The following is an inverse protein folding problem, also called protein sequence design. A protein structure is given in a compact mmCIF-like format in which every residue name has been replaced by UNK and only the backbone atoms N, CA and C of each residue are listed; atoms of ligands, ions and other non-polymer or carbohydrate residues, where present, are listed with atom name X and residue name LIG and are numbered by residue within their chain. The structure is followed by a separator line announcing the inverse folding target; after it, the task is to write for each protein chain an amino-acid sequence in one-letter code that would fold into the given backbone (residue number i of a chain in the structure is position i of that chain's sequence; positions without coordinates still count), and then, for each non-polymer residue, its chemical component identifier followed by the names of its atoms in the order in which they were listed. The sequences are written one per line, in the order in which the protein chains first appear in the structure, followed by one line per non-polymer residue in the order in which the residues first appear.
data_IF_965995460983
#
_entry.id   IF_965995460983
#
_cell.length_a   1.000
_cell.length_b   1.000
_cell.length_c   1.000
_cell.angle_alpha   90.00
_cell.angle_beta   90.00
_cell.angle_gamma   90.00
#
_symmetry.space_group_name_H-M   'P 1'
#
loop_
_entity.id
_entity.type
_entity.pdbx_description
1 polymer ?
#
# COMPACT_ATOMS: atom_id res chain seq x y z
N UNK A 1 10.18 -23.79 3.48
CA UNK A 1 11.12 -25.06 3.18
C UNK A 1 10.11 -25.39 1.57
N UNK A 2 8.36 -25.12 1.78
CA UNK A 2 7.26 -25.73 0.46
C UNK A 2 7.74 -24.67 -0.67
N UNK A 3 8.46 -23.63 -0.39
CA UNK A 3 8.24 -22.40 -1.06
C UNK A 3 9.81 -22.41 -2.12
N UNK A 4 10.81 -23.34 -1.51
CA UNK A 4 12.62 -22.66 -1.92
C UNK A 4 12.23 -24.18 -2.50
N UNK A 5 12.03 -24.97 -2.48
CA UNK A 5 12.07 -26.85 -3.51
C UNK A 5 11.25 -25.90 -5.26
N UNK A 6 9.84 -25.76 -4.46
CA UNK A 6 9.08 -25.05 -5.90
C UNK A 6 10.09 -24.17 -6.43
N UNK A 7 10.76 -22.91 -6.24
CA UNK A 7 12.04 -22.13 -6.82
C UNK A 7 12.50 -22.80 -7.39
N UNK A 8 13.60 -24.10 -6.84
CA UNK A 8 14.39 -24.64 -7.17
C UNK A 8 14.16 -25.43 -8.73
N UNK A 9 12.66 -26.17 -8.48
CA UNK A 9 12.14 -26.86 -9.59
C UNK A 9 12.09 -25.64 -10.65
N UNK A 10 11.37 -24.76 -10.65
CA UNK A 10 10.91 -23.87 -11.64
C UNK A 10 12.02 -23.28 -12.09
N UNK A 11 12.92 -22.41 -11.51
CA UNK A 11 14.18 -21.89 -11.85
C UNK A 11 15.61 -22.41 -11.91
N UNK A 12 15.54 -23.36 -11.95
CA UNK A 12 16.92 -23.92 -11.51
C UNK A 12 17.60 -24.08 -10.22
N UNK A 13 19.15 -24.36 -9.51
CA UNK A 13 19.64 -23.88 -8.58
C UNK A 13 20.27 -23.13 -8.39
N UNK A 14 21.22 -22.54 -9.66
CA UNK A 14 21.59 -21.83 -9.97
C UNK A 14 20.83 -20.18 -9.62
N UNK A 15 19.66 -20.12 -10.27
CA UNK A 15 19.07 -18.78 -10.09
C UNK A 15 18.19 -18.64 -8.83
N UNK A 16 17.55 -20.25 -7.69
CA UNK A 16 17.17 -20.11 -6.95
C UNK A 16 17.82 -19.52 -5.82
N UNK A 17 19.38 -20.00 -6.10
CA UNK A 17 20.40 -19.23 -4.82
C UNK A 17 20.63 -18.18 -5.31
N UNK A 18 21.08 -17.31 -6.47
CA UNK A 18 20.86 -16.17 -7.21
C UNK A 18 19.63 -15.17 -6.30
N UNK A 19 18.68 -16.05 -6.25
CA UNK A 19 17.14 -15.01 -5.24
C UNK A 19 17.34 -15.56 -4.25
N UNK A 20 18.27 -16.29 -3.41
CA UNK A 20 18.43 -16.02 -1.94
C UNK A 20 19.41 -14.84 -1.38
N UNK A 21 20.16 -15.43 -2.11
CA UNK A 21 21.49 -14.27 -1.96
C UNK A 21 20.50 -12.73 -2.12
N UNK A 22 19.79 -12.51 -3.12
CA UNK A 22 19.17 -11.05 -3.68
C UNK A 22 18.40 -10.74 -2.08
N UNK A 23 17.50 -12.02 -1.71
CA UNK A 23 16.77 -11.84 -0.29
C UNK A 23 17.53 -11.55 0.78
N UNK A 24 18.58 -12.52 0.72
CA UNK A 24 19.38 -12.13 2.05
C UNK A 24 19.99 -10.67 2.16
N UNK A 25 20.83 -10.40 1.11
CA UNK A 25 21.26 -8.79 0.77
C UNK A 25 19.70 -7.95 1.04
N UNK A 26 18.89 -7.66 0.80
CA UNK A 26 17.74 -7.12 0.86
C UNK A 26 17.37 -7.07 2.85
N UNK A 27 17.01 -8.24 3.08
CA UNK A 27 16.99 -8.36 4.67
C UNK A 27 17.98 -7.59 5.37
N UNK A 28 19.35 -7.96 4.90
CA UNK A 28 20.60 -7.70 5.76
C UNK A 28 20.58 -6.04 5.81
N UNK A 29 20.91 -5.48 4.27
CA UNK A 29 21.58 -4.31 4.40
C UNK A 29 19.74 -3.20 4.38
N UNK A 30 18.76 -4.18 3.54
CA UNK A 30 17.68 -2.85 3.71
C UNK A 30 17.23 -2.72 4.88
N UNK A 31 16.73 -3.38 5.57
CA UNK A 31 15.98 -3.62 6.91
C UNK A 31 16.82 -3.74 7.88
N UNK A 32 18.39 -4.22 8.44
CA UNK A 32 18.73 -3.92 9.42
C UNK A 32 19.91 -2.91 9.45
N UNK A 33 20.17 -2.59 8.25
CA UNK A 33 21.52 -1.08 8.09
C UNK A 33 20.02 -0.28 8.22
N UNK A 34 19.23 0.46 7.22
CA UNK A 34 18.17 1.43 6.80
C UNK A 34 17.36 1.46 7.61
N UNK A 35 17.03 0.07 8.22
CA UNK A 35 15.57 0.44 8.78
C UNK A 35 14.43 0.44 7.48
N UNK A 36 14.44 0.11 6.51
CA UNK A 36 13.32 0.02 5.67
C UNK A 36 12.65 -1.13 4.89
N UNK A 37 11.73 -0.97 5.06
CA UNK A 37 10.74 -2.02 5.09
C UNK A 37 9.56 -2.27 3.68
N UNK A 38 9.70 -0.63 3.37
CA UNK A 38 8.78 -0.53 1.94
C UNK A 38 9.67 -1.33 0.42
N UNK A 39 9.20 -1.24 -0.58
CA UNK A 39 9.77 -2.06 -1.97
C UNK A 39 10.53 -1.21 -2.06
N UNK A 40 10.37 -0.02 -2.19
CA UNK A 40 11.30 0.93 -3.04
C UNK A 40 12.38 2.44 -2.45
N UNK A 41 11.72 2.20 -0.50
CA UNK A 41 12.42 3.11 0.22
C UNK A 41 11.28 4.59 0.47
N UNK A 42 10.35 4.12 0.22
CA UNK A 42 9.02 5.06 0.47
C UNK A 42 8.98 5.96 1.66
N UNK A 43 9.34 4.79 2.90
CA UNK A 43 9.29 5.40 4.08
C UNK A 43 10.76 6.05 4.63
N UNK A 44 11.57 5.75 4.19
CA UNK A 44 12.78 6.75 4.60
C UNK A 44 12.57 8.23 4.06
N UNK A 45 12.01 8.43 3.05
CA UNK A 45 11.51 9.70 2.02
C UNK A 45 10.64 10.18 2.54
N UNK A 46 9.66 9.51 3.64
CA UNK A 46 8.22 9.73 3.92
C UNK A 46 9.43 10.39 5.20
N UNK A 47 10.18 9.70 6.22
CA UNK A 47 10.71 9.95 7.76
C UNK A 47 11.31 11.06 7.37
N UNK A 48 12.27 11.21 6.47
CA UNK A 48 12.89 12.65 5.99
C UNK A 48 12.09 13.93 5.95
N UNK A 49 10.77 13.80 5.03
CA UNK A 49 10.15 14.62 5.13
C UNK A 49 9.36 14.93 6.42
N UNK A 50 9.42 14.20 7.03
CA UNK A 50 8.47 14.47 8.60
C UNK A 50 9.86 14.72 9.55
N UNK A 51 11.19 15.24 9.11
CA UNK A 51 12.06 15.39 9.93
C UNK A 51 12.36 14.66 11.02
N UNK A 52 12.16 13.26 10.70
CA UNK A 52 12.49 12.06 11.16
C UNK A 52 11.54 12.00 12.45
N UNK A 53 10.47 12.71 13.00
CA UNK A 53 8.99 12.95 13.87
C UNK A 53 9.04 11.18 14.85
N UNK A 54 9.39 11.57 15.61
CA UNK A 54 9.10 9.57 16.80
C UNK A 54 7.68 9.56 16.83
N UNK A 55 6.42 10.48 16.69
CA UNK A 55 5.11 9.88 16.80
C UNK A 55 4.47 10.97 16.04
N UNK A 56 3.97 9.76 14.90
CA UNK A 56 2.60 10.26 14.34
C UNK A 56 1.74 9.28 13.97
N UNK A 57 0.46 9.88 13.13
CA UNK A 57 -0.39 9.14 12.67
C UNK A 57 -0.64 8.69 10.93
N UNK A 58 -0.21 7.40 10.68
CA UNK A 58 -1.00 7.25 9.18
C UNK A 58 -2.12 6.27 9.03
N UNK A 59 -2.52 6.09 7.81
CA UNK A 59 -3.47 5.32 7.46
C UNK A 59 -2.79 4.50 5.87
N UNK A 60 -3.03 3.48 6.28
CA UNK A 60 -2.33 2.24 5.55
C UNK A 60 -3.79 1.54 4.64
N UNK A 61 -4.18 2.11 3.04
CA UNK A 61 -4.79 1.25 2.31
C UNK A 61 -4.20 0.40 1.15
N UNK A 62 -4.60 -0.53 1.61
CA UNK A 62 -3.81 -2.21 1.12
C UNK A 62 -2.26 -2.39 1.80
N UNK A 63 -3.25 -2.77 3.21
CA UNK A 63 -1.81 -2.52 3.79
C UNK A 63 -0.96 -3.60 4.06
N UNK A 64 -1.47 -5.12 2.93
CA UNK A 64 -1.02 -6.48 2.49
C UNK A 64 -0.38 -7.32 4.04
N UNK A 65 1.29 -7.70 3.35
CA UNK A 65 1.78 -7.80 4.65
C UNK A 65 2.23 -6.78 5.90
N UNK A 66 2.21 -7.22 6.59
CA UNK A 66 2.26 -6.37 7.76
C UNK A 66 3.87 -5.60 8.19
N UNK A 67 4.61 -6.19 7.34
CA UNK A 67 6.26 -6.02 7.63
C UNK A 67 7.17 -6.08 6.19
N UNK A 68 6.37 -6.82 5.20
CA UNK A 68 7.48 -6.67 4.09
C UNK A 68 6.89 -6.29 3.01
N UNK A 69 7.50 -5.41 2.32
CA UNK A 69 6.87 -4.35 1.45
C UNK A 69 5.64 -3.39 1.77
N UNK A 70 6.07 -2.74 3.52
CA UNK A 70 5.01 -2.15 4.06
C UNK A 70 5.56 -0.38 4.22
N UNK A 71 5.11 0.06 3.73
CA UNK A 71 5.62 1.43 3.86
C UNK A 71 5.25 2.15 5.46
N UNK A 72 4.44 1.40 6.14
CA UNK A 72 3.83 2.03 7.31
C UNK A 72 4.83 1.17 8.74
N UNK A 73 5.44 0.28 8.00
CA UNK A 73 5.98 -0.74 9.62
C UNK A 73 7.31 0.30 10.17
N UNK A 74 8.10 0.38 9.40
CA UNK A 74 9.04 1.53 10.17
C UNK A 74 8.43 2.80 10.90
N UNK A 75 7.39 3.34 10.64
CA UNK A 75 6.72 4.42 11.10
C UNK A 75 6.34 3.91 12.85
N UNK A 76 5.40 2.49 12.57
CA UNK A 76 5.07 1.73 13.71
C UNK A 76 5.96 1.58 14.78
N UNK A 77 7.20 0.84 14.01
CA UNK A 77 8.56 0.69 15.05
C UNK A 77 8.79 1.87 16.08
N UNK A 78 9.10 3.00 15.31
CA UNK A 78 9.53 4.15 16.04
C UNK A 78 8.25 4.79 16.98
N UNK A 79 7.28 4.35 17.27
CA UNK A 79 6.07 4.41 17.99
C UNK A 79 4.92 5.15 17.75
N UNK A 80 5.24 5.13 16.27
CA UNK A 80 3.82 5.96 15.63
C UNK A 80 2.28 4.94 15.60
N UNK A 81 1.28 5.55 15.61
CA UNK A 81 0.17 4.51 15.38
C UNK A 81 -1.04 5.03 14.58
N UNK A 82 -1.82 4.15 13.75
CA UNK A 82 -2.29 4.14 13.05
C UNK A 82 -3.53 3.18 12.46
N UNK A 83 -4.13 3.36 10.83
CA UNK A 83 -5.00 2.02 10.79
C UNK A 83 -5.02 1.84 9.38
N UNK A 84 -4.37 0.72 9.51
CA UNK A 84 -4.27 -0.38 8.51
C UNK A 84 -5.57 -1.08 8.04
N UNK A 85 -6.24 -0.58 6.71
CA UNK A 85 -7.23 -1.42 6.23
C UNK A 85 -6.67 -2.36 4.95
N UNK A 86 -6.87 -3.85 4.84
CA UNK A 86 -6.81 -4.58 4.04
C UNK A 86 -8.10 -5.76 3.89
N UNK A 87 -8.81 -5.67 2.64
CA UNK A 87 -9.72 -7.03 2.17
C UNK A 87 -9.57 -8.29 2.96
N UNK A 88 -7.93 -8.55 2.32
CA UNK A 88 -7.63 -9.92 2.80
C UNK A 88 -7.67 -10.42 4.25
N UNK A 89 -9.06 -11.09 4.52
CA UNK A 89 -8.48 -11.48 6.25
C UNK A 89 -7.22 -12.47 6.13
N UNK A 90 -6.91 -13.26 5.55
CA UNK A 90 -5.84 -13.67 5.85
C UNK A 90 -4.46 -13.11 6.18
N UNK A 91 -4.27 -11.69 5.80
CA UNK A 91 -3.39 -10.59 5.66
C UNK A 91 -3.77 -9.66 6.72
N UNK A 92 -5.21 -9.64 7.07
CA UNK A 92 -5.62 -8.78 8.34
C UNK A 92 -5.75 -9.56 9.80
N UNK A 93 -5.75 -11.09 9.32
CA UNK A 93 -5.40 -11.63 10.97
C UNK A 93 -3.94 -11.49 11.12
N UNK A 94 -3.07 -11.80 9.96
CA UNK A 94 -1.34 -11.13 10.59
C UNK A 94 -1.48 -9.79 11.12
N UNK A 95 -1.82 -8.65 10.41
CA UNK A 95 -1.72 -7.48 10.92
C UNK A 95 -2.14 -7.28 11.99
N UNK A 96 -3.67 -8.14 12.57
CA UNK A 96 -3.82 -7.79 13.97
C UNK A 96 -2.44 -8.10 15.01
N UNK A 97 -1.98 -9.43 14.54
CA UNK A 97 -0.91 -10.49 15.18
C UNK A 97 -0.12 -9.67 15.70
N UNK A 98 0.43 -8.87 14.63
CA UNK A 98 1.81 -8.36 14.43
C UNK A 98 1.83 -6.96 14.75
N UNK A 99 0.94 -6.18 14.40
CA UNK A 99 0.71 -4.87 14.71
C UNK A 99 -0.76 -4.62 15.79
N UNK A 100 -0.62 -5.32 16.88
CA UNK A 100 -1.72 -5.12 18.07
C UNK A 100 -2.34 -3.59 18.64
N UNK A 101 -1.15 -2.48 18.05
CA UNK A 101 -1.56 -1.00 18.97
C UNK A 101 -1.58 -0.46 17.52
N UNK A 102 -2.10 -0.74 16.08
CA UNK A 102 -3.06 -0.36 15.26
C UNK A 102 -3.92 -0.76 15.26
N UNK A 103 -4.89 0.52 14.72
CA UNK A 103 -6.65 -0.21 14.32
C UNK A 103 -6.57 -0.50 12.96
N UNK A 104 -6.53 -2.07 13.13
CA UNK A 104 -6.75 -2.66 11.89
C UNK A 104 -8.33 -3.25 11.65
N UNK A 105 -8.67 -2.66 10.07
CA UNK A 105 -9.73 -3.14 9.42
C UNK A 105 -9.78 -4.09 8.60
N UNK A 106 -10.74 -4.79 8.90
CA UNK A 106 -11.03 -5.72 7.34
C UNK A 106 -12.30 -5.36 6.61
N UNK A 107 -12.13 -4.67 5.65
CA UNK A 107 -13.16 -3.71 4.14
C UNK A 107 -12.36 -2.98 3.59
N UNK A 108 -13.00 -2.90 2.45
CA UNK A 108 -12.86 -2.52 1.00
C UNK A 108 -12.79 -0.94 0.92
N UNK A 109 -11.90 -0.14 0.47
CA UNK A 109 -12.36 1.09 -0.12
C UNK A 109 -12.59 1.45 -1.28
N UNK A 110 -13.89 2.21 -1.35
CA UNK A 110 -14.05 2.73 -2.49
C UNK A 110 -15.45 4.11 -2.94
N UNK A 111 -15.86 3.91 -4.25
CA UNK A 111 -16.31 5.74 -4.47
C UNK A 111 -17.89 5.51 -3.39
N UNK A 112 -18.30 4.57 -2.76
CA UNK A 112 -19.37 4.13 -2.54
C UNK A 112 -19.15 2.68 -1.58
N UNK A 113 -20.63 2.88 -0.24
CA UNK A 113 -21.02 1.67 0.37
C UNK A 113 -21.67 0.54 0.36
N UNK A 114 -21.13 -0.61 0.14
CA UNK A 114 -21.49 -1.56 -0.58
C UNK A 114 -20.62 -2.72 -0.58
N UNK A 115 -21.02 -3.64 -1.05
CA UNK A 115 -20.06 -4.50 -1.49
C UNK A 115 -19.15 -4.86 -2.77
N UNK A 116 -17.97 -5.16 -3.39
CA UNK A 116 -17.24 -5.40 -4.46
C UNK A 116 -16.91 -6.75 -4.38
N UNK A 117 -16.69 -7.18 -5.99
CA UNK A 117 -15.54 -8.54 -5.66
C UNK A 117 -14.47 -8.67 -5.85
N UNK A 118 -13.69 -8.67 -4.56
CA UNK A 118 -12.29 -8.21 -5.03
C UNK A 118 -11.81 -9.87 -4.78
N UNK A 119 -10.86 -9.25 -6.23
CA UNK A 119 -9.86 -10.20 -6.76
C UNK A 119 -8.55 -10.79 -6.03
N UNK A 120 -8.18 -11.96 -5.21
CA UNK A 120 -7.25 -12.57 -5.01
C UNK A 120 -5.93 -13.55 -5.57
N UNK A 121 -5.09 -13.12 -6.04
CA UNK A 121 -4.52 -14.34 -6.54
C UNK A 121 -3.31 -15.27 -5.56
N UNK A 122 -2.88 -16.73 -6.63
CA UNK A 122 -2.05 -17.38 -6.06
C UNK A 122 -0.97 -16.38 -5.57
N UNK A 123 -0.09 -15.17 -6.52
CA UNK A 123 0.85 -14.54 -6.10
C UNK A 123 0.59 -13.85 -4.71
N UNK A 124 0.98 -14.11 -3.65
CA UNK A 124 0.59 -13.65 -2.13
C UNK A 124 0.76 -11.86 -2.59
N UNK A 125 0.87 -11.54 -2.49
CA UNK A 125 1.67 -9.49 -2.86
C UNK A 125 0.42 -9.11 -4.17
N UNK A 126 -0.25 -9.89 -4.62
CA UNK A 126 -1.17 -9.52 -5.71
C UNK A 126 -3.10 -10.05 -5.25
N UNK A 127 -3.31 -8.65 -5.27
CA UNK A 127 -5.00 -8.84 -5.21
C UNK A 127 -5.61 -7.20 -5.62
N UNK A 128 -6.87 -7.29 -6.35
CA UNK A 128 -7.49 -6.18 -6.20
C UNK A 128 -9.21 -6.08 -6.90
N UNK A 129 -9.87 -4.79 -6.25
CA UNK A 129 -11.17 -4.65 -6.81
C UNK A 129 -10.91 -4.43 -7.94
N UNK A 130 -10.17 -4.00 -8.74
CA UNK A 130 -10.06 -3.43 -10.35
C UNK A 130 -10.96 -4.87 -11.08
N UNK A 131 -12.01 -4.99 -11.74
CA UNK A 131 -12.00 -6.45 -12.74
C UNK A 131 -11.11 -5.93 -13.72
N UNK A 132 -10.54 -5.02 -14.40
CA UNK A 132 -9.69 -4.34 -15.49
C UNK A 132 -8.59 -5.03 -15.32
N UNK A 133 -7.59 -4.42 -14.02
CA UNK A 133 -6.61 -5.16 -13.25
C UNK A 133 -6.47 -6.90 -13.52
N UNK A 134 -7.45 -7.19 -12.55
CA UNK A 134 -7.62 -8.17 -12.65
C UNK A 134 -7.75 -9.00 -13.72
N UNK A 135 -8.84 -8.83 -14.81
CA UNK A 135 -8.45 -9.25 -16.53
C UNK A 135 -7.10 -9.22 -17.20
N UNK A 136 -6.15 -8.01 -16.64
CA UNK A 136 -5.03 -7.86 -16.95
C UNK A 136 -3.64 -8.62 -16.70
N UNK A 137 -3.86 -9.07 -15.07
CA UNK A 137 -3.06 -10.06 -14.53
C UNK A 137 -3.60 -11.36 -15.35
N UNK A 138 -4.44 -11.01 -15.17
CA UNK A 138 -4.97 -13.50 -15.76
C UNK A 138 -4.52 -13.43 -17.09
N UNK A 139 -4.33 -11.98 -18.28
CA UNK A 139 -3.74 -11.88 -19.12
C UNK A 139 -2.23 -12.55 -19.73
N UNK A 140 -1.39 -11.61 -18.16
CA UNK A 140 -0.10 -12.01 -17.98
C UNK A 140 -0.03 -13.30 -17.16
N UNK A 141 -0.62 -14.25 -17.29
CA UNK A 141 -0.32 -15.26 -16.43
C UNK A 141 -0.40 -16.07 -14.92
N UNK A 142 -0.98 -14.57 -14.63
CA UNK A 142 -1.69 -14.97 -13.26
C UNK A 142 -2.74 -15.39 -12.89
N UNK A 143 -2.98 -16.54 -11.98
CA UNK A 143 -4.03 -17.21 -11.60
C UNK A 143 -4.81 -16.44 -10.28
N UNK A 144 -5.82 -16.87 -10.57
CA UNK A 144 -6.83 -16.30 -9.50
C UNK A 144 -7.12 -17.04 -8.87
N UNK A 145 -6.91 -17.08 -7.41
CA UNK A 145 -7.04 -17.78 -6.45
C UNK A 145 -8.44 -17.86 -5.52
N UNK A 146 -9.14 -16.54 -5.70
CA UNK A 146 -10.31 -16.57 -5.23
C UNK A 146 -10.87 -15.58 -5.79
N UNK A 147 -12.35 -15.48 -5.83
CA UNK A 147 -13.24 -14.06 -6.22
C UNK A 147 -14.00 -13.92 -4.67
N UNK A 148 -14.26 -13.02 -3.93
CA UNK A 148 -14.93 -12.85 -2.77
C UNK A 148 -15.50 -11.38 -2.98
N UNK A 149 -17.08 -11.27 -1.91
CA UNK A 149 -18.11 -10.23 -2.15
C UNK A 149 -17.14 -9.44 -1.02
N UNK A 150 -16.68 -8.13 -0.61
CA UNK A 150 -16.25 -7.88 0.60
C UNK A 150 -16.91 -6.51 0.32
N UNK A 151 -17.41 -6.02 2.16
CA UNK A 151 -17.72 -4.92 2.14
C UNK A 151 -16.68 -3.46 2.10
N UNK A 152 -17.42 -2.70 1.52
CA UNK A 152 -16.81 -1.53 0.94
C UNK A 152 -17.45 -0.13 1.43
N UNK A 153 -16.49 0.89 1.89
CA UNK A 153 -17.12 2.53 2.07
C UNK A 153 -16.60 3.29 1.63
N UNK A 154 -16.55 4.28 1.47
CA UNK A 154 -15.53 5.86 1.13
C UNK A 154 -14.74 6.27 2.46
N UNK A 155 -13.25 6.68 1.47
CA UNK A 155 -12.13 6.75 2.38
C UNK A 155 -12.80 7.59 3.71
N UNK A 156 -13.60 8.82 3.31
CA UNK A 156 -14.00 9.69 4.45
C UNK A 156 -15.09 9.41 5.41
N UNK A 157 -15.72 7.87 4.86
CA UNK A 157 -16.77 7.41 6.06
C UNK A 157 -15.89 6.54 7.14
N UNK A 158 -14.76 5.73 6.19
CA UNK A 158 -14.05 5.53 7.44
C UNK A 158 -13.31 6.48 8.30
N UNK A 159 -12.54 7.35 8.08
CA UNK A 159 -12.22 8.35 8.24
C UNK A 159 -13.30 9.08 9.47
N UNK A 160 -13.99 9.65 9.14
CA UNK A 160 -15.60 9.73 10.47
C UNK A 160 -15.32 8.70 11.13
N UNK A 161 -15.99 7.35 10.94
CA UNK A 161 -16.05 6.46 12.01
C UNK A 161 -15.49 6.35 12.75
N UNK A 162 -14.05 6.57 12.47
CA UNK A 162 -12.98 6.17 13.17
C UNK A 162 -12.40 7.39 14.60
N UNK A 163 -12.82 8.30 14.16
CA UNK A 163 -12.65 9.93 14.53
C UNK A 163 -11.59 10.50 13.95
N UNK A 164 -11.38 10.00 13.03
CA UNK A 164 -9.27 10.78 12.46
C UNK A 164 -9.29 12.59 11.95
N UNK A 165 -8.71 12.56 13.00
CA UNK A 165 -8.20 13.94 12.82
C UNK A 165 -7.29 14.47 12.38
N UNK A 166 -5.73 13.98 12.26
CA UNK A 166 -4.51 14.25 11.93
C UNK A 166 -4.03 13.18 11.45
N UNK A 167 -3.55 13.16 10.13
CA UNK A 167 -2.83 12.22 8.74
C UNK A 167 -1.51 12.69 8.64
N UNK A 168 -0.39 12.26 9.61
CA UNK A 168 0.90 12.56 8.92
C UNK A 168 0.63 12.04 7.78
N UNK A 169 0.98 10.61 7.60
CA UNK A 169 1.26 9.97 6.23
C UNK A 169 0.17 9.16 5.41
N UNK A 170 -0.59 8.90 4.58
CA UNK A 170 -1.15 7.85 3.82
C UNK A 170 -0.62 7.59 2.67
N UNK A 171 -0.97 5.99 2.77
CA UNK A 171 -0.23 5.32 1.81
C UNK A 171 -1.45 4.23 0.94
N UNK A 172 -1.50 4.52 -0.24
CA UNK A 172 -2.50 3.76 -0.94
C UNK A 172 -2.13 3.06 -2.22
N UNK A 173 -1.94 1.52 -2.16
CA UNK A 173 -1.52 0.74 -2.66
C UNK A 173 -2.85 -0.58 -3.22
N UNK A 174 -3.16 -0.08 -3.60
CA UNK A 174 -4.55 -1.04 -4.23
C UNK A 174 -4.81 -1.89 -5.23
N UNK A 175 -3.85 -2.20 -6.27
CA UNK A 175 -3.31 -2.81 -7.68
C UNK A 175 -4.61 -2.03 -8.41
N UNK A 176 -4.51 -1.13 -8.82
CA UNK A 176 -5.49 -0.12 -9.44
C UNK A 176 -6.71 0.53 -9.51
N UNK A 177 -6.55 0.42 -8.34
CA UNK A 177 -7.91 0.73 -8.26
C UNK A 177 -7.86 2.66 -6.87
N UNK A 178 -6.86 3.09 -6.86
CA UNK A 178 -6.12 4.12 -6.11
C UNK A 178 -6.84 5.49 -6.54
N UNK A 179 -7.54 5.89 -7.84
CA UNK A 179 -8.40 6.59 -8.19
C UNK A 179 -9.23 7.03 -7.76
N UNK A 180 -10.32 5.82 -7.06
CA UNK A 180 -11.51 5.49 -7.17
C UNK A 180 -11.03 5.87 -5.61
N UNK A 181 -10.35 5.48 -4.49
CA UNK A 181 -10.19 5.55 -3.13
C UNK A 181 -9.64 7.31 -2.70
N UNK A 182 -8.62 7.67 -3.56
CA UNK A 182 -8.56 8.74 -3.87
C UNK A 182 -9.85 9.75 -4.10
N UNK A 183 -10.60 9.73 -4.72
CA UNK A 183 -11.81 10.52 -5.16
C UNK A 183 -13.02 10.23 -4.10
N UNK A 184 -13.04 9.11 -3.25
CA UNK A 184 -13.52 8.39 -1.96
C UNK A 184 -13.42 9.67 -0.69
N UNK A 185 -12.68 10.90 -0.67
CA UNK A 185 -11.62 11.39 0.29
C UNK A 185 -12.85 12.67 0.45
N UNK A 186 -12.61 13.81 1.66
CA UNK A 186 -12.82 14.91 1.66
C UNK A 186 -11.27 15.32 2.01
N UNK A 187 -11.12 16.15 1.15
CA UNK A 187 -9.65 16.49 1.41
C UNK A 187 -9.49 17.80 1.98
N UNK A 188 -10.35 18.62 2.18
CA UNK A 188 -10.72 19.95 2.72
C UNK A 188 -11.03 19.45 4.83
N UNK A 189 -11.40 18.30 4.91
CA UNK A 189 -11.47 17.67 6.22
C UNK A 189 -10.64 16.85 6.61
N UNK A 190 -10.02 15.54 5.72
CA UNK A 190 -8.78 14.69 6.14
C UNK A 190 -7.84 14.53 5.00
N UNK A 191 -7.05 15.99 5.75
CA UNK A 191 -6.03 16.14 4.47
C UNK A 191 -4.98 15.76 5.25
N UNK A 192 -4.30 14.52 4.69
CA UNK A 192 -2.54 14.11 5.08
C UNK A 192 -1.36 14.87 4.72
N UNK A 193 -0.44 15.23 5.77
CA UNK A 193 0.77 16.36 5.02
C UNK A 193 1.06 15.55 4.15
N UNK A 194 1.21 14.10 4.49
CA UNK A 194 2.10 13.42 3.22
C UNK A 194 1.11 12.13 2.56
N UNK A 195 1.10 12.07 1.08
CA UNK A 195 0.75 10.87 0.05
C UNK A 195 1.31 10.10 -0.07
N UNK A 196 1.45 8.63 -0.08
CA UNK A 196 2.09 7.94 -1.22
C UNK A 196 1.43 7.26 -1.88
N UNK A 197 1.10 6.85 -3.21
CA UNK A 197 -0.03 6.07 -3.75
C UNK A 197 1.32 5.39 -4.78
N UNK A 198 0.51 4.32 -5.21
CA UNK A 198 1.11 3.35 -6.49
C UNK A 198 0.92 3.93 -7.65
N UNK A 199 1.75 3.83 -8.50
CA UNK A 199 1.63 4.42 -9.63
C UNK A 199 1.87 3.16 -10.99
N UNK A 200 0.56 2.20 -11.15
CA UNK A 200 0.66 1.24 -11.73
C UNK A 200 0.45 1.62 -13.06
N UNK A 201 1.88 1.88 -13.77
CA UNK A 201 1.85 1.43 -15.25
C UNK A 201 3.16 2.09 -15.64
N UNK A 202 4.24 1.02 -16.33
CA UNK A 202 5.21 1.65 -17.19
C UNK A 202 4.07 1.42 -18.70
N UNK A 203 3.24 0.99 -18.77
CA UNK A 203 2.25 0.72 -20.33
C UNK A 203 0.77 2.11 -20.36
N UNK A 204 0.42 2.13 -19.45
CA UNK A 204 -0.79 3.12 -18.85
C UNK A 204 -0.92 4.50 -18.28
N UNK A 205 0.04 5.39 -19.10
CA UNK A 205 0.42 6.52 -18.57
C UNK A 205 -0.85 7.93 -18.29
N UNK A 206 -2.07 7.08 -18.34
CA UNK A 206 -3.44 8.08 -17.94
C UNK A 206 -3.72 8.00 -17.04
N UNK A 207 -3.21 7.33 -16.56
CA UNK A 207 -4.27 6.83 -14.92
C UNK A 207 -3.26 7.52 -13.59
N UNK A 208 -1.41 7.54 -14.40
CA UNK A 208 -0.69 8.61 -13.39
C UNK A 208 -0.87 9.86 -13.96
N UNK A 209 -1.64 10.33 -15.18
CA UNK A 209 -1.56 11.48 -15.27
C UNK A 209 -2.83 11.94 -14.53
N UNK A 210 -4.19 10.88 -13.83
CA UNK A 210 -5.15 11.58 -13.40
C UNK A 210 -4.57 11.29 -11.87
N UNK A 211 -4.06 10.45 -10.88
CA UNK A 211 -3.90 10.78 -9.94
C UNK A 211 -2.81 12.05 -9.20
N UNK A 212 -2.03 12.25 -10.64
CA UNK A 212 -0.82 13.52 -10.29
C UNK A 212 -2.17 14.87 -10.74
N UNK A 213 -3.28 14.64 -11.63
CA UNK A 213 -3.96 15.92 -11.89
C UNK A 213 -4.76 15.68 -10.78
N UNK A 214 -5.21 14.96 -10.05
CA UNK A 214 -6.40 15.22 -8.50
C UNK A 214 -5.44 15.50 -7.44
N UNK A 215 -4.54 15.34 -7.23
CA UNK A 215 -3.41 15.81 -5.98
C UNK A 215 -3.24 17.00 -6.46
N UNK A 216 -2.30 17.40 -7.34
CA UNK A 216 -2.44 18.72 -8.25
C UNK A 216 -3.64 19.39 -7.46
N UNK A 217 -5.11 19.26 -8.00
CA UNK A 217 -5.92 20.33 -8.00
C UNK A 217 -6.63 20.52 -6.70
N UNK A 218 -5.71 19.42 -5.71
CA UNK A 218 -5.91 19.16 -4.08
C UNK A 218 -4.97 19.86 -3.65
N UNK A 219 -4.37 20.86 -4.62
CA UNK A 219 -2.60 21.62 -3.86
C UNK A 219 -1.93 21.08 -3.25
N UNK A 220 -1.62 19.60 -3.48
CA UNK A 220 -0.49 18.82 -3.30
C UNK A 220 0.46 19.33 -4.21
N UNK A 221 1.76 18.90 -3.88
CA UNK A 221 2.80 18.72 -5.20
C UNK A 221 3.62 17.84 -4.99
N UNK A 222 3.95 16.81 -6.50
CA UNK A 222 4.37 15.96 -6.15
C UNK A 222 6.12 15.92 -5.96
N UNK A 223 6.80 14.78 -5.07
CA UNK A 223 7.97 15.02 -4.31
C UNK A 223 9.22 14.63 -5.08
N UNK A 224 8.88 13.21 -5.28
CA UNK A 224 9.27 12.38 -6.19
C UNK A 224 8.21 11.02 -6.50
N UNK A 225 8.74 10.91 -7.99
CA UNK A 225 7.80 9.62 -8.38
C UNK A 225 9.31 8.56 -8.77
N UNK A 226 9.26 7.10 -8.29
CA UNK A 226 10.13 6.48 -8.07
C UNK A 226 9.99 4.88 -9.56
N UNK A 227 8.91 5.56 -10.18
CA UNK A 227 8.52 4.36 -11.21
C UNK A 227 7.14 3.29 -10.85
N UNK A 228 7.42 2.97 -9.51
CA UNK A 228 6.02 1.83 -8.72
C UNK A 228 5.41 2.78 -7.99
N UNK A 229 6.07 4.34 -7.18
CA UNK A 229 5.28 5.34 -6.62
C UNK A 229 4.96 6.05 -6.75
N UNK A 230 3.93 7.17 -6.44
CA UNK A 230 4.34 9.06 -6.08
C UNK A 230 4.32 8.91 -4.74
N UNK A 231 4.95 10.00 -4.39
CA UNK A 231 5.13 10.50 -3.39
C UNK A 231 4.75 12.53 -2.97
N UNK A 232 3.35 12.63 -2.71
CA UNK A 232 2.72 13.72 -2.61
C UNK A 232 2.89 14.50 -1.35
N UNK A 233 3.11 15.86 -1.45
CA UNK A 233 2.87 16.62 -0.24
C UNK A 233 2.04 17.54 0.02
N UNK A 234 1.41 18.09 1.31
CA UNK A 234 0.30 19.15 1.02
C UNK A 234 1.11 20.39 0.69
N UNK A 235 0.55 21.16 0.25
CA UNK A 235 1.20 23.02 -0.23
C UNK A 235 0.48 23.43 0.69
N UNK A 236 -0.64 23.62 1.58
CA UNK A 236 -0.99 24.67 2.82
C UNK A 236 -0.32 24.22 3.96
N UNK A 237 0.39 23.74 3.93
CA UNK A 237 1.23 22.99 5.44
C UNK A 237 2.04 24.44 5.44
N UNK A 238 2.57 25.28 4.47
CA UNK A 238 3.78 26.05 4.08
C UNK A 238 3.85 27.46 4.04
#
# INVERSE_FOLDING_TARGET
MKNTIKKIYNYGLLKSFQYLISEIKYIVFYRLVLGSYSQQQEDLIVDKIHRYKTKGFFVDIGANDPVRFNNTYRFYLKGWRGINVEPNTKKFERLKKIRPEDTNVNVGISGTKGKLSFYNFHTDTLSTFSKKEADNYVKQGFEIESIRKVDTLPLKNLLKKLNVRNIDFLTIDTEGYDVVILKSNDWEKYRPKVICVENITQNNTNENSEIKKLLVSQEYKLVINNGLNSIFKDARTY
#
